data_IF_030760602979
#
_entry.id   IF_030760602979
#
_cell.length_a   1.000
_cell.length_b   1.000
_cell.length_c   1.000
_cell.angle_alpha   90.00
_cell.angle_beta   90.00
_cell.angle_gamma   90.00
#
_symmetry.space_group_name_H-M   'P 1'
#
loop_
_entity.id
_entity.type
_entity.pdbx_description
1 polymer ?
#
# COMPACT_ATOMS: atom_id res chain seq x y z
N UNK A 1 -5.64 36.43 -5.83
CA UNK A 1 -4.08 36.46 -5.47
C UNK A 1 -3.91 36.44 -3.89
N UNK A 2 -3.83 37.53 -3.07
CA UNK A 2 -3.56 37.31 -1.54
C UNK A 2 -3.93 36.10 -1.20
N UNK A 3 -5.37 35.91 -1.16
CA UNK A 3 -6.08 34.56 -0.87
C UNK A 3 -5.76 33.35 -1.39
N UNK A 4 -5.40 33.50 -2.63
CA UNK A 4 -5.26 31.79 -3.56
C UNK A 4 -3.18 31.71 -3.02
N UNK A 5 -2.54 31.90 -2.87
CA UNK A 5 -1.28 32.21 -1.94
C UNK A 5 -1.58 31.75 -0.81
N UNK A 6 -2.18 32.13 0.09
CA UNK A 6 -2.64 31.49 1.40
C UNK A 6 -3.41 30.60 0.98
N UNK A 7 -4.17 30.23 0.65
CA UNK A 7 -4.52 28.62 0.22
C UNK A 7 -4.12 27.56 -0.42
N UNK A 8 -3.19 28.02 -0.69
CA UNK A 8 -1.80 26.95 -1.30
C UNK A 8 -0.65 26.95 -0.06
N UNK A 9 -0.67 28.16 0.36
CA UNK A 9 0.61 27.47 1.66
C UNK A 9 -0.39 26.64 2.63
N UNK A 10 -1.28 26.93 2.73
CA UNK A 10 -2.13 25.38 3.84
C UNK A 10 -1.72 24.63 3.49
N UNK A 11 -2.21 24.47 2.05
CA UNK A 11 -2.72 22.98 1.43
C UNK A 11 -0.96 22.19 1.29
N UNK A 12 -0.20 23.17 0.85
CA UNK A 12 1.51 22.35 1.09
C UNK A 12 1.66 21.84 2.56
N UNK A 13 1.32 22.98 3.44
CA UNK A 13 1.65 22.75 5.16
C UNK A 13 0.84 21.41 5.50
N UNK A 14 -0.60 21.05 5.06
CA UNK A 14 -1.24 19.91 5.32
C UNK A 14 -0.03 18.66 4.53
N UNK A 15 -0.27 19.07 3.11
CA UNK A 15 0.39 18.00 2.77
C UNK A 15 2.12 17.24 3.00
N UNK A 16 2.80 18.46 3.60
CA UNK A 16 3.92 17.77 4.43
C UNK A 16 3.61 17.44 5.77
N UNK A 17 2.81 17.83 6.47
CA UNK A 17 2.41 17.13 7.66
C UNK A 17 1.44 15.67 7.57
N UNK A 18 1.59 15.28 6.41
CA UNK A 18 1.20 14.16 6.43
C UNK A 18 1.81 13.18 5.54
N UNK A 19 3.11 13.65 4.98
CA UNK A 19 4.19 13.05 4.16
C UNK A 19 5.03 12.62 5.79
N UNK A 20 4.87 14.11 6.80
CA UNK A 20 6.05 13.30 7.84
C UNK A 20 4.90 12.61 8.50
N UNK A 21 3.85 12.40 8.64
CA UNK A 21 3.07 11.68 9.67
C UNK A 21 4.01 9.77 8.96
N UNK A 22 3.56 9.59 7.45
CA UNK A 22 3.64 8.89 6.89
C UNK A 22 5.33 7.91 6.64
N UNK A 23 6.48 8.83 6.91
CA UNK A 23 7.61 8.28 6.71
C UNK A 23 8.21 7.99 8.43
N UNK A 24 7.15 8.91 9.43
CA UNK A 24 7.43 8.35 10.80
C UNK A 24 6.71 7.09 10.63
N UNK A 25 5.80 6.52 10.50
CA UNK A 25 4.85 5.19 10.30
C UNK A 25 5.88 4.36 10.25
N UNK A 26 6.26 4.78 8.66
CA UNK A 26 7.36 3.52 7.85
C UNK A 26 8.49 3.31 8.15
N UNK A 27 9.15 4.03 9.28
CA UNK A 27 10.14 4.07 9.75
C UNK A 27 10.57 3.60 10.79
N UNK A 28 9.11 3.02 11.62
CA UNK A 28 9.00 2.39 12.97
C UNK A 28 9.85 2.53 13.91
N UNK A 29 10.13 4.20 14.26
CA UNK A 29 11.31 4.63 15.50
C UNK A 29 10.32 4.99 16.55
N UNK A 30 10.42 4.34 17.62
CA UNK A 30 10.11 4.85 18.86
C UNK A 30 9.94 6.01 18.94
N UNK A 31 9.37 7.25 19.36
CA UNK A 31 9.26 8.41 20.05
C UNK A 31 10.73 9.20 20.19
N UNK A 32 11.48 10.27 18.88
CA UNK A 32 12.43 11.06 19.05
C UNK A 32 11.10 12.35 20.58
N UNK A 33 11.28 11.87 21.66
CA UNK A 33 10.97 13.21 22.48
C UNK A 33 11.94 14.44 21.78
N UNK A 34 10.91 15.36 21.88
CA UNK A 34 11.34 16.74 21.34
C UNK A 34 11.22 17.04 19.97
N UNK A 35 10.33 17.22 18.85
CA UNK A 35 9.61 18.00 18.03
C UNK A 35 10.49 18.17 16.71
N UNK A 36 11.82 17.20 16.62
CA UNK A 36 12.33 17.25 15.45
C UNK A 36 11.88 17.16 14.04
N UNK A 37 11.63 18.01 13.40
CA UNK A 37 10.96 17.69 12.47
C UNK A 37 11.79 17.44 10.71
N UNK A 38 13.01 16.10 11.65
CA UNK A 38 13.79 15.57 10.70
C UNK A 38 12.92 14.44 9.86
N UNK A 39 12.39 15.34 9.13
CA UNK A 39 11.74 14.05 7.76
C UNK A 39 13.26 13.74 7.41
N UNK A 40 14.37 14.32 7.18
CA UNK A 40 15.48 13.68 6.51
C UNK A 40 15.97 12.10 7.22
N UNK A 41 16.19 12.03 8.59
CA UNK A 41 16.09 11.12 9.59
C UNK A 41 15.28 10.01 9.35
N UNK A 42 14.09 10.30 9.35
CA UNK A 42 12.95 8.88 9.26
C UNK A 42 12.90 8.58 7.66
N UNK A 43 13.22 9.47 6.66
CA UNK A 43 13.57 8.63 4.86
C UNK A 43 14.69 8.36 5.26
N UNK A 44 15.94 8.58 6.08
CA UNK A 44 17.11 7.57 6.00
C UNK A 44 16.85 6.57 6.64
N UNK A 45 16.19 6.14 8.07
CA UNK A 45 15.66 5.33 8.65
C UNK A 45 15.07 3.72 8.03
N UNK A 46 13.97 4.68 7.10
CA UNK A 46 13.07 3.96 6.33
C UNK A 46 13.52 3.49 4.69
N UNK A 47 14.39 4.10 4.28
CA UNK A 47 15.16 3.25 3.23
C UNK A 47 16.77 2.80 3.60
N UNK A 48 17.15 2.91 5.04
CA UNK A 48 18.07 1.38 5.22
C UNK A 48 17.51 0.45 5.83
N UNK A 49 15.96 0.31 6.38
CA UNK A 49 15.66 -0.53 6.67
C UNK A 49 14.39 -1.58 4.91
N UNK A 50 14.52 -0.49 3.99
CA UNK A 50 14.16 -0.97 2.79
C UNK A 50 15.49 -1.65 2.61
N UNK A 51 16.52 -0.96 2.49
CA UNK A 51 17.65 -1.55 1.51
C UNK A 51 18.03 -3.13 2.33
N UNK A 52 17.83 -3.10 3.92
CA UNK A 52 18.51 -4.34 4.40
C UNK A 52 16.87 -5.53 4.63
N UNK A 53 15.87 -5.42 4.58
CA UNK A 53 14.69 -6.22 4.18
C UNK A 53 14.52 -6.69 2.80
N UNK A 54 15.30 -5.84 1.85
CA UNK A 54 15.17 -6.43 0.39
C UNK A 54 16.00 -7.82 -0.10
N UNK A 55 14.91 -9.07 -0.14
CA UNK A 55 14.84 -9.90 -0.41
C UNK A 55 15.60 -10.02 -1.92
N UNK A 56 16.59 -10.69 -2.06
CA UNK A 56 17.30 -10.80 -3.57
C UNK A 56 16.55 -12.04 -4.14
N UNK A 57 16.63 -12.89 -3.20
CA UNK A 57 15.63 -14.58 -4.15
C UNK A 57 16.31 -15.18 -3.12
N UNK A 58 15.49 -16.49 -2.92
CA UNK A 58 15.19 -17.50 -2.50
C UNK A 58 16.77 -18.37 -2.34
N UNK A 59 17.48 -19.01 -1.86
CA UNK A 59 18.48 -19.91 -1.54
C UNK A 59 18.33 -21.05 -1.10
N UNK A 60 18.98 -22.27 -1.45
CA UNK A 60 18.89 -23.62 -0.75
C UNK A 60 19.93 -23.53 0.13
N UNK A 61 20.10 -24.47 0.49
CA UNK A 61 20.98 -24.82 1.83
C UNK A 61 22.07 -24.77 1.52
N UNK A 62 22.21 -25.39 0.13
CA UNK A 62 23.70 -24.48 -0.57
C UNK A 62 24.28 -23.74 -1.31
N UNK A 63 23.37 -22.39 -0.42
CA UNK A 63 23.70 -21.55 -1.02
C UNK A 63 23.10 -21.15 -2.47
N UNK A 64 22.39 -22.03 -3.08
CA UNK A 64 22.39 -21.88 -4.95
C UNK A 64 20.94 -21.66 -5.01
N UNK A 65 20.64 -20.33 -5.98
CA UNK A 65 19.06 -19.67 -6.37
C UNK A 65 18.25 -20.59 -6.16
N UNK A 66 16.69 -20.54 -5.77
CA UNK A 66 16.05 -21.84 -5.73
C UNK A 66 15.52 -21.30 -7.06
N UNK A 67 15.27 -22.48 -7.89
CA UNK A 67 14.15 -22.13 -9.32
C UNK A 67 12.71 -21.65 -8.72
N UNK A 68 12.45 -20.68 -8.50
CA UNK A 68 11.18 -20.64 -8.02
C UNK A 68 10.03 -21.13 -9.06
N UNK A 69 9.54 -21.46 -10.43
CA UNK A 69 9.43 -22.32 -11.12
C UNK A 69 9.08 -23.22 -10.46
N UNK A 70 10.39 -24.33 -10.06
CA UNK A 70 9.47 -25.14 -9.08
C UNK A 70 9.36 -25.53 -7.94
N UNK A 71 9.76 -24.24 -7.23
CA UNK A 71 9.46 -24.03 -5.63
C UNK A 71 7.66 -23.56 -6.07
N UNK A 72 7.10 -23.17 -6.49
CA UNK A 72 5.61 -22.50 -6.73
C UNK A 72 5.13 -24.47 -7.33
N UNK A 73 5.73 -25.10 -7.89
CA UNK A 73 4.94 -26.50 -7.89
C UNK A 73 4.41 -27.62 -6.58
N UNK A 74 5.58 -26.58 -5.53
CA UNK A 74 5.06 -27.28 -4.05
C UNK A 74 4.39 -26.50 -3.40
N UNK A 75 3.48 -25.65 -4.52
CA UNK A 75 2.24 -24.97 -3.42
C UNK A 75 0.82 -25.24 -4.18
N UNK A 76 -0.05 -26.00 -3.25
CA UNK A 76 -1.22 -26.16 -3.80
C UNK A 76 -1.98 -24.79 -4.48
N UNK A 77 -1.82 -25.01 -6.29
CA UNK A 77 -2.77 -23.69 -6.70
C UNK A 77 -4.25 -23.51 -6.40
N UNK A 78 -4.29 -22.77 -5.48
CA UNK A 78 -6.32 -22.32 -5.06
C UNK A 78 -7.01 -21.57 -5.91
N UNK A 79 -6.10 -21.37 -6.52
CA UNK A 79 -6.85 -19.94 -7.85
C UNK A 79 -6.48 -20.91 -9.31
N UNK A 80 -7.40 -21.60 -9.50
CA UNK A 80 -7.84 -22.26 -10.54
C UNK A 80 -7.79 -21.83 -11.94
N UNK A 81 -8.22 -21.94 -13.34
CA UNK A 81 -8.07 -21.46 -14.84
C UNK A 81 -9.49 -20.44 -14.30
N UNK A 82 -10.33 -21.83 -14.47
CA UNK A 82 -11.80 -21.71 -14.67
C UNK A 82 -12.45 -21.00 -13.41
N UNK A 83 -11.58 -20.44 -12.19
CA UNK A 83 -12.11 -19.35 -11.27
C UNK A 83 -11.43 -18.14 -11.61
N UNK A 84 -10.32 -17.60 -12.32
CA UNK A 84 -9.93 -16.85 -13.09
C UNK A 84 -11.14 -16.61 -14.50
N UNK A 85 -11.07 -17.21 -15.06
CA UNK A 85 -12.00 -17.36 -16.00
C UNK A 85 -13.54 -16.66 -15.67
N UNK A 86 -14.44 -17.20 -14.91
CA UNK A 86 -15.58 -16.70 -13.83
C UNK A 86 -15.18 -15.25 -13.13
N UNK A 87 -13.86 -15.07 -12.75
CA UNK A 87 -13.58 -13.44 -12.65
C UNK A 87 -13.67 -12.75 -14.01
N UNK A 88 -13.53 -13.22 -14.74
CA UNK A 88 -12.93 -12.05 -16.29
C UNK A 88 -14.15 -12.17 -17.31
N UNK A 89 -15.56 -12.92 -16.71
CA UNK A 89 -17.25 -12.91 -16.96
C UNK A 89 -17.42 -11.38 -17.30
N UNK A 90 -18.69 -11.53 -18.01
CA UNK A 90 -19.03 -9.94 -17.74
C UNK A 90 -20.32 -10.43 -16.80
N UNK A 91 -20.39 -9.04 -16.37
CA UNK A 91 -21.49 -9.45 -15.02
C UNK A 91 -22.46 -9.21 -15.27
N UNK A 92 -23.25 -10.18 -14.42
CA UNK A 92 -24.95 -10.13 -14.82
C UNK A 92 -25.86 -9.34 -14.52
N UNK A 93 -26.91 -8.77 -15.26
CA UNK A 93 -28.06 -8.40 -14.32
C UNK A 93 -28.35 -8.95 -13.37
N UNK A 94 -28.37 -10.06 -12.96
CA UNK A 94 -28.78 -10.60 -11.26
C UNK A 94 -27.74 -9.92 -10.87
N UNK A 95 -26.63 -10.12 -11.01
CA UNK A 95 -25.28 -9.72 -9.78
C UNK A 95 -25.04 -8.43 -9.31
N UNK A 96 -25.61 -7.74 -10.36
CA UNK A 96 -25.37 -6.15 -9.93
C UNK A 96 -26.99 -5.87 -9.39
N UNK A 97 -27.70 -6.20 -9.73
CA UNK A 97 -28.92 -6.22 -8.64
C UNK A 97 -28.39 -6.40 -7.62
N UNK A 98 -27.97 -7.48 -7.33
CA UNK A 98 -27.68 -8.55 -5.66
C UNK A 98 -26.51 -7.57 -5.02
N UNK A 99 -25.53 -7.23 -5.67
CA UNK A 99 -24.86 -6.17 -4.99
C UNK A 99 -25.11 -4.68 -4.89
N UNK A 100 -25.86 -4.39 -6.09
CA UNK A 100 -26.54 -3.05 -5.47
C UNK A 100 -27.39 -3.41 -3.88
N UNK A 101 -28.06 -4.20 -3.92
CA UNK A 101 -28.75 -4.44 -3.04
C UNK A 101 -28.09 -5.12 -1.41
N UNK A 102 -26.74 -5.08 -1.69
CA UNK A 102 -26.14 -5.48 -0.21
C UNK A 102 -25.31 -4.21 0.08
N UNK A 103 -25.23 -2.86 -0.99
CA UNK A 103 -24.44 -1.63 -0.52
C UNK A 103 -25.22 -1.34 1.18
N UNK A 104 -24.66 -1.71 1.81
CA UNK A 104 -25.04 -0.85 3.21
C UNK A 104 -24.96 0.40 3.15
N UNK A 105 -25.86 1.23 3.94
CA UNK A 105 -26.15 2.94 4.41
C UNK A 105 -24.73 3.70 4.49
N UNK A 106 -23.19 3.25 4.71
CA UNK A 106 -22.50 3.75 5.23
C UNK A 106 -21.36 4.05 3.88
N UNK A 107 -21.80 4.62 2.64
CA UNK A 107 -20.68 5.14 1.75
C UNK A 107 -20.92 6.52 1.95
N UNK A 108 -19.91 6.99 2.44
CA UNK A 108 -19.77 8.62 2.19
C UNK A 108 -20.66 9.51 1.10
N UNK A 109 -21.34 10.35 1.51
CA UNK A 109 -21.89 11.52 0.49
C UNK A 109 -21.00 12.01 -0.30
N UNK A 110 -20.99 12.29 -1.56
CA UNK A 110 -19.97 12.81 -2.45
C UNK A 110 -20.21 13.94 -2.07
N UNK A 111 -19.57 15.37 -2.71
CA UNK A 111 -20.08 16.59 -2.49
C UNK A 111 -21.12 16.84 -3.88
N UNK A 112 -22.11 17.03 -3.62
CA UNK A 112 -22.85 17.70 -4.57
C UNK A 112 -23.17 19.76 -4.43
#
# INVERSE_FOLDING_TARGET
NADEIRMLKRELNDLLEMEEIMWRQKSRVEWLKDGDKNTKFFHLKASQRRRRNRIRGIRDEQMRPVNLARAFNCVDAKVTPAMNEALCEAFSKKEIKTTLKQIHATKALGPD
#
